data_IF_169775509137
#
_entry.id   IF_169775509137
#
_cell.length_a   1.000
_cell.length_b   1.000
_cell.length_c   1.000
_cell.angle_alpha   90.00
_cell.angle_beta   90.00
_cell.angle_gamma   90.00
#
_symmetry.space_group_name_H-M   'P 1'
#
loop_
_entity.id
_entity.type
_entity.pdbx_description
1 polymer ?
#
# COMPACT_ATOMS: atom_id res chain seq x y z
N UNK A 1 38.14 -26.25 -37.47
CA UNK A 1 37.31 -25.42 -37.73
C UNK A 1 35.92 -25.77 -36.58
N UNK A 2 36.35 -24.96 -35.37
CA UNK A 2 35.77 -25.23 -34.38
C UNK A 2 34.48 -24.08 -34.27
N UNK A 3 33.54 -25.00 -33.90
CA UNK A 3 31.93 -24.01 -34.14
C UNK A 3 32.06 -23.70 -33.00
N UNK A 4 31.65 -21.54 -33.31
CA UNK A 4 30.92 -20.84 -32.64
C UNK A 4 30.20 -21.29 -30.95
N UNK A 5 30.46 -20.97 -30.28
CA UNK A 5 30.11 -21.20 -28.69
C UNK A 5 28.87 -19.96 -28.95
N UNK A 6 27.69 -20.38 -28.79
CA UNK A 6 26.46 -19.95 -28.64
C UNK A 6 26.27 -19.28 -27.32
N UNK A 7 26.36 -18.49 -27.23
CA UNK A 7 25.73 -17.25 -26.04
C UNK A 7 24.55 -18.12 -25.67
N UNK A 8 24.72 -18.11 -24.43
CA UNK A 8 23.86 -17.47 -23.11
C UNK A 8 24.44 -17.14 -21.97
N UNK A 9 23.77 -15.19 -21.93
CA UNK A 9 23.93 -15.15 -20.79
C UNK A 9 22.54 -15.34 -20.29
N UNK A 10 22.59 -16.27 -19.45
CA UNK A 10 21.76 -16.59 -18.39
C UNK A 10 21.25 -15.39 -17.53
N UNK A 11 20.18 -15.01 -18.36
CA UNK A 11 19.25 -13.89 -18.09
C UNK A 11 18.65 -15.34 -16.45
N UNK A 12 19.67 -14.67 -15.26
CA UNK A 12 18.91 -14.20 -13.85
C UNK A 12 17.20 -14.17 -14.03
N UNK A 13 16.66 -14.25 -14.09
CA UNK A 13 15.12 -14.45 -14.48
C UNK A 13 14.99 -12.76 -13.21
N UNK A 14 14.92 -11.92 -13.16
CA UNK A 14 14.35 -11.51 -11.70
C UNK A 14 13.32 -12.20 -11.17
N UNK A 15 13.65 -12.28 -10.11
CA UNK A 15 12.21 -12.86 -9.53
C UNK A 15 11.66 -12.00 -9.00
N UNK A 16 11.09 -10.67 -9.77
CA UNK A 16 10.01 -9.79 -9.90
C UNK A 16 8.67 -10.61 -9.33
N UNK A 17 8.91 -10.99 -7.87
CA UNK A 17 7.67 -10.65 -7.05
C UNK A 17 6.78 -9.93 -7.74
N UNK A 18 5.67 -9.91 -8.11
CA UNK A 18 5.14 -8.82 -8.56
C UNK A 18 3.97 -9.07 -7.40
N UNK A 19 4.40 -8.17 -5.96
CA UNK A 19 4.12 -7.74 -5.26
C UNK A 19 3.31 -6.77 -5.04
N UNK A 20 1.79 -6.70 -5.37
CA UNK A 20 1.16 -5.17 -5.25
C UNK A 20 1.45 -4.61 -4.72
N UNK A 21 1.93 -3.13 -5.25
CA UNK A 21 2.67 -2.22 -3.98
C UNK A 21 0.87 -1.36 -3.95
N UNK A 22 0.88 -0.74 -2.61
CA UNK A 22 -0.18 0.53 -2.87
C UNK A 22 0.80 1.68 -2.33
N UNK A 23 0.45 2.81 -3.11
CA UNK A 23 0.67 3.69 -3.34
C UNK A 23 0.09 4.73 -2.16
N UNK A 24 0.37 5.04 -0.97
CA UNK A 24 -0.04 5.83 0.05
C UNK A 24 0.06 7.24 0.24
N UNK A 25 -0.52 8.69 -0.38
CA UNK A 25 -0.45 9.77 0.39
C UNK A 25 0.07 9.93 1.51
N UNK A 26 0.85 10.22 2.34
CA UNK A 26 0.93 10.68 3.79
C UNK A 26 0.63 12.17 3.82
N UNK A 27 1.75 12.64 2.93
CA UNK A 27 0.87 14.23 3.51
C UNK A 27 2.04 14.87 2.34
N UNK A 28 1.96 16.36 2.09
CA UNK A 28 2.66 16.93 1.08
C UNK A 28 2.72 18.60 1.44
N UNK A 29 3.78 18.93 0.91
CA UNK A 29 4.10 20.91 0.63
C UNK A 29 3.04 21.51 0.18
N UNK A 30 1.95 22.32 1.40
CA UNK A 30 1.09 23.33 0.64
C UNK A 30 1.51 24.21 -0.12
N UNK A 31 2.91 24.64 -0.37
CA UNK A 31 3.25 25.35 -1.25
C UNK A 31 2.74 24.87 -2.77
N UNK A 32 2.91 23.51 -2.78
CA UNK A 32 2.68 22.97 -4.19
C UNK A 32 1.30 22.50 -4.27
N UNK A 33 0.34 22.12 -3.42
CA UNK A 33 -0.70 21.78 -3.99
C UNK A 33 -1.40 21.86 -4.80
N UNK A 34 -1.25 23.08 -5.43
CA UNK A 34 -1.77 22.83 -7.44
C UNK A 34 -1.17 21.69 -8.28
N UNK A 35 0.25 22.21 -8.10
CA UNK A 35 1.53 21.62 -8.71
C UNK A 35 0.61 19.64 -8.95
N UNK A 36 0.82 19.24 -7.47
CA UNK A 36 0.15 18.17 -6.80
C UNK A 36 -1.16 17.51 -7.77
N UNK A 37 -2.41 18.27 -6.87
CA UNK A 37 -3.17 18.05 -7.91
C UNK A 37 -3.30 18.35 -9.28
N UNK A 38 -2.34 19.17 -9.71
CA UNK A 38 -2.80 18.46 -11.64
C UNK A 38 -2.07 17.10 -11.51
N UNK A 39 -0.68 17.19 -11.14
CA UNK A 39 0.16 15.87 -11.78
C UNK A 39 -1.31 14.52 -11.38
N UNK A 40 -1.31 14.55 -9.72
CA UNK A 40 -2.39 13.53 -9.69
C UNK A 40 -3.54 13.63 -10.60
N UNK A 41 -4.00 14.44 -10.87
CA UNK A 41 -4.94 14.44 -11.66
C UNK A 41 -4.98 13.54 -13.10
N UNK A 42 -3.81 13.81 -13.64
CA UNK A 42 -3.19 13.53 -15.04
C UNK A 42 -3.01 11.45 -14.35
N UNK A 43 -2.45 11.08 -13.10
CA UNK A 43 -1.98 9.81 -13.07
C UNK A 43 -3.47 9.14 -12.92
N UNK A 44 -4.02 9.73 -12.13
CA UNK A 44 -5.63 9.15 -11.47
C UNK A 44 -6.61 9.32 -12.68
N UNK A 45 -6.23 10.10 -13.76
CA UNK A 45 -7.42 10.14 -15.11
C UNK A 45 -8.30 11.14 -14.37
N UNK A 46 -8.22 11.97 -13.18
CA UNK A 46 -9.54 13.02 -12.24
C UNK A 46 -9.13 14.48 -12.85
N UNK A 47 -10.37 14.98 -12.77
CA UNK A 47 -9.81 16.10 -12.56
C UNK A 47 -9.44 17.03 -11.04
N UNK A 48 -8.89 18.45 -11.54
CA UNK A 48 -7.88 18.58 -10.29
C UNK A 48 -9.00 19.01 -9.01
N UNK A 49 -10.02 19.23 -9.25
CA UNK A 49 -11.23 19.68 -8.58
C UNK A 49 -11.45 18.60 -7.62
N UNK A 50 -11.76 17.26 -8.74
CA UNK A 50 -11.97 16.01 -7.74
C UNK A 50 -10.77 15.67 -6.53
N UNK A 51 -9.51 16.03 -7.22
CA UNK A 51 -8.27 15.77 -6.35
C UNK A 51 -8.05 16.62 -5.26
N UNK A 52 -8.66 17.85 -5.37
CA UNK A 52 -8.39 18.47 -4.30
C UNK A 52 -8.58 18.86 -2.94
N UNK A 53 -9.96 18.18 -2.82
CA UNK A 53 -10.52 17.68 -1.35
C UNK A 53 -10.06 16.10 -1.08
N UNK A 54 -9.58 15.13 -1.54
CA UNK A 54 -8.29 13.84 -1.27
C UNK A 54 -7.14 14.64 -0.96
N UNK A 55 -6.67 15.52 -1.37
CA UNK A 55 -5.79 16.00 -0.61
C UNK A 55 -5.72 16.60 1.04
N UNK A 56 -7.18 16.99 1.35
CA UNK A 56 -7.67 17.52 2.28
C UNK A 56 -7.77 16.38 3.22
N UNK A 57 -7.91 15.30 2.49
CA UNK A 57 -8.30 13.71 3.33
C UNK A 57 -7.51 12.86 3.74
N UNK A 58 -6.18 13.90 4.08
CA UNK A 58 -5.07 12.91 4.15
C UNK A 58 -5.02 11.83 5.27
N UNK A 59 -4.66 10.51 5.68
CA UNK A 59 -2.88 10.28 4.30
C UNK A 59 -4.65 9.42 3.36
N UNK A 60 -4.00 9.06 1.90
CA UNK A 60 -5.15 8.85 1.02
C UNK A 60 -4.33 7.62 0.11
N UNK A 61 -4.99 6.56 -0.24
CA UNK A 61 -4.57 5.76 -1.10
C UNK A 61 -4.40 6.14 -2.72
N UNK A 62 -3.26 6.57 -3.49
CA UNK A 62 -3.48 6.62 -4.54
C UNK A 62 -3.79 5.87 -5.30
N UNK A 63 -3.22 4.44 -5.61
CA UNK A 63 -3.44 3.10 -5.94
C UNK A 63 -3.05 2.10 -5.25
N UNK A 64 -4.04 0.91 -5.44
CA UNK A 64 -3.86 0.30 -4.18
C UNK A 64 -3.06 -1.36 -4.80
N UNK A 65 -2.49 -1.36 -6.16
CA UNK A 65 -1.93 -1.86 -7.02
C UNK A 65 -1.29 -1.67 -7.79
N UNK A 66 0.04 -1.53 -7.41
CA UNK A 66 1.07 -1.17 -8.82
C UNK A 66 1.66 -1.61 -8.71
N UNK A 67 2.63 -2.37 -9.70
CA UNK A 67 4.14 -3.15 -9.69
C UNK A 67 5.01 -2.16 -8.57
N UNK A 68 5.93 -3.37 -8.58
CA UNK A 68 7.45 -2.43 -7.98
C UNK A 68 8.02 -1.13 -8.48
N UNK A 69 8.15 -1.03 -9.91
CA UNK A 69 8.95 -0.80 -10.66
C UNK A 69 7.56 0.60 -11.12
N UNK A 70 6.51 0.48 -11.21
CA UNK A 70 5.53 1.80 -11.25
C UNK A 70 5.43 1.87 -10.47
N UNK A 71 5.59 1.34 -9.02
CA UNK A 71 5.50 2.46 -7.63
C UNK A 71 5.83 2.93 -7.53
N UNK A 72 7.67 2.65 -7.48
CA UNK A 72 8.56 3.68 -7.27
C UNK A 72 8.79 4.39 -8.01
N UNK A 73 8.36 4.63 -9.67
CA UNK A 73 9.06 5.65 -10.20
C UNK A 73 7.45 6.55 -10.14
N UNK A 74 6.24 6.24 -9.69
CA UNK A 74 5.59 7.13 -9.03
C UNK A 74 5.80 7.57 -8.09
N UNK A 75 6.01 6.88 -7.28
CA UNK A 75 7.00 7.64 -5.68
C UNK A 75 7.93 8.87 -5.94
N UNK A 76 8.69 8.34 -6.76
CA UNK A 76 9.92 9.46 -6.91
C UNK A 76 9.32 10.50 -8.02
N UNK A 77 8.52 10.80 -9.00
CA UNK A 77 7.72 11.13 -9.71
C UNK A 77 6.84 12.49 -8.38
N UNK A 78 6.33 12.30 -7.92
CA UNK A 78 5.32 12.62 -6.83
C UNK A 78 5.93 13.39 -5.60
N UNK A 79 7.07 12.93 -5.35
CA UNK A 79 8.31 13.44 -4.14
C UNK A 79 9.22 14.56 -4.79
N UNK A 80 9.04 14.58 -6.05
CA UNK A 80 9.79 15.83 -6.77
C UNK A 80 8.53 17.03 -6.94
N UNK A 81 7.74 16.85 -7.09
CA UNK A 81 6.33 17.85 -6.78
C UNK A 81 5.69 17.82 -5.14
N UNK A 82 6.89 17.52 -4.35
CA UNK A 82 6.48 17.71 -2.98
C UNK A 82 5.58 16.86 -1.95
N UNK A 83 5.30 15.78 -2.69
CA UNK A 83 4.50 14.74 -1.73
C UNK A 83 5.09 13.73 -1.00
N UNK A 84 4.44 13.02 0.41
CA UNK A 84 5.22 12.15 0.88
C UNK A 84 4.60 11.45 0.75
N UNK A 85 5.22 10.54 0.53
CA UNK A 85 4.08 9.04 0.03
C UNK A 85 5.04 8.01 0.57
N UNK A 86 3.96 7.15 1.25
CA UNK A 86 4.33 5.54 1.91
C UNK A 86 3.38 4.44 0.90
N UNK A 87 4.94 3.53 0.90
CA UNK A 87 4.88 2.29 -0.69
C UNK A 87 4.60 1.20 0.73
N UNK A 88 3.47 0.81 1.06
CA UNK A 88 3.35 -0.22 1.30
C UNK A 88 2.96 -1.56 0.51
N UNK A 89 4.17 -2.45 1.10
CA UNK A 89 3.44 -4.18 -0.23
C UNK A 89 2.41 -4.36 0.57
N UNK A 90 1.19 -4.39 -0.65
CA UNK A 90 0.05 -5.39 -0.68
C UNK A 90 0.67 -7.07 -0.74
N UNK A 91 1.25 -7.59 0.66
CA UNK A 91 1.52 -8.78 1.46
C UNK A 91 0.08 -9.27 1.08
N UNK A 92 -0.17 -10.08 0.10
CA UNK A 92 -1.16 -11.53 0.23
C UNK A 92 -1.54 -11.43 1.11
N UNK A 93 -2.40 -10.72 1.75
CA UNK A 93 -3.44 -11.92 3.49
C UNK A 93 -3.10 -13.16 2.96
N UNK A 94 -2.58 -13.91 3.33
CA UNK A 94 -2.28 -15.56 3.88
C UNK A 94 -2.11 -15.25 4.86
N UNK A 95 -2.93 -15.59 5.66
CA UNK A 95 -3.32 -15.28 7.39
C UNK A 95 -3.35 -13.66 7.76
N UNK A 96 -4.57 -13.60 7.62
CA UNK A 96 -5.46 -12.82 8.41
C UNK A 96 -5.08 -13.73 9.51
N UNK A 97 -4.57 -13.16 11.05
CA UNK A 97 -4.88 -13.83 12.64
C UNK A 97 -6.55 -13.31 12.19
N UNK A 98 -7.41 -14.01 12.69
CA UNK A 98 -9.01 -13.23 13.22
C UNK A 98 -8.32 -13.16 14.41
N UNK A 99 -8.73 -11.54 14.50
CA UNK A 99 -8.44 -11.20 16.29
C UNK A 99 -9.77 -11.77 16.33
N UNK A 100 -10.06 -13.09 16.68
CA UNK A 100 -10.91 -13.63 18.02
C UNK A 100 -10.94 -12.65 18.90
N UNK A 101 -11.22 -10.94 19.23
CA UNK A 101 -11.87 -10.17 20.14
C UNK A 101 -13.09 -9.86 19.77
N UNK A 102 -14.56 -11.01 19.83
CA UNK A 102 -15.60 -11.07 19.84
C UNK A 102 -15.65 -11.41 21.52
N UNK A 103 -15.17 -10.61 22.08
CA UNK A 103 -15.37 -10.20 23.42
C UNK A 103 -17.02 -10.10 23.58
N UNK A 104 -17.85 -10.94 24.54
CA UNK A 104 -19.03 -11.51 24.66
C UNK A 104 -19.71 -12.64 25.38
N UNK A 105 -19.77 -12.55 26.80
CA UNK A 105 -20.10 -13.15 27.64
C UNK A 105 -19.62 -15.12 28.27
N UNK A 106 -19.20 -14.93 28.97
CA UNK A 106 -19.25 -15.84 30.14
C UNK A 106 -18.90 -15.43 31.58
N UNK A 107 -19.86 -15.48 32.47
CA UNK A 107 -19.96 -15.08 33.44
C UNK A 107 -18.55 -15.27 34.77
N UNK A 108 -18.35 -14.43 35.72
CA UNK A 108 -17.66 -14.61 36.83
C UNK A 108 -18.10 -16.01 37.64
N UNK A 109 -17.46 -17.25 38.30
CA UNK A 109 -17.28 -17.71 38.57
C UNK A 109 -18.28 -17.70 39.82
N UNK A 110 -19.62 -18.57 39.85
CA UNK A 110 -21.00 -18.63 41.03
C UNK A 110 -19.93 -19.76 42.08
N UNK A 111 -19.72 -19.05 43.37
CA UNK A 111 -19.19 -20.00 44.36
C UNK A 111 -20.17 -21.07 44.52
N UNK A 112 -19.51 -22.10 45.15
CA UNK A 112 -20.80 -23.17 45.80
C UNK A 112 -21.19 -23.03 46.98
N UNK A 113 -22.82 -22.89 46.56
CA UNK A 113 -23.98 -23.11 47.73
C UNK A 113 -23.48 -24.31 48.93
N UNK A 114 -23.07 -23.65 50.13
CA UNK A 114 -22.59 -24.78 51.37
C UNK A 114 -24.09 -25.82 51.10
N UNK A 115 -23.67 -27.00 51.47
CA UNK A 115 -24.38 -28.14 51.49
C UNK A 115 -25.29 -28.11 53.35
N UNK A 116 -26.47 -28.12 53.64
CA UNK A 116 -26.85 -28.09 54.57
C UNK A 116 -26.10 -29.22 55.45
N UNK A 117 -26.17 -29.50 56.46
CA UNK A 117 -26.21 -30.77 57.99
C UNK A 117 -26.15 -29.85 58.99
#
# INVERSE_FOLDING_TARGET
>A
MEQIGTTHPSSGKPMDDPGRYRLILDDFDPARRDELAALLGRLTHRDADHVQPLLDALPWTLAASLDRTAAHKARRLLERAGAVLRLEAAARREAAPEPAAAEAAAEPPEPPPAAPR
#
